data_IF_267468957661
#
_entry.id   IF_267468957661
#
_cell.length_a   1.000
_cell.length_b   1.000
_cell.length_c   1.000
_cell.angle_alpha   90.00
_cell.angle_beta   90.00
_cell.angle_gamma   90.00
#
_symmetry.space_group_name_H-M   'P 1'
#
loop_
_entity.id
_entity.type
_entity.pdbx_description
1 polymer ?
#
# COMPACT_ATOMS: atom_id res chain seq x y z
N UNK A 1 -19.71 21.35 -10.32
CA UNK A 1 -20.78 20.17 -10.92
C UNK A 1 -20.46 18.93 -11.66
N UNK A 2 -20.01 19.15 -12.84
CA UNK A 2 -19.48 18.17 -14.02
C UNK A 2 -18.58 17.24 -13.18
N UNK A 3 -17.52 18.31 -12.33
CA UNK A 3 -16.41 17.48 -11.49
C UNK A 3 -16.97 16.69 -10.38
N UNK A 4 -17.70 17.05 -9.76
CA UNK A 4 -18.22 15.99 -8.36
C UNK A 4 -18.88 15.02 -9.39
N UNK A 5 -19.97 14.98 -10.15
CA UNK A 5 -20.48 14.12 -10.59
C UNK A 5 -19.29 12.80 -11.49
N UNK A 6 -18.25 13.26 -11.89
CA UNK A 6 -17.44 12.69 -12.79
C UNK A 6 -16.69 11.17 -11.34
N UNK A 7 -16.39 12.56 -10.47
CA UNK A 7 -15.97 11.75 -9.54
C UNK A 7 -16.82 10.29 -9.10
N UNK A 8 -17.86 10.97 -8.34
CA UNK A 8 -18.93 9.95 -8.02
C UNK A 8 -18.94 9.04 -8.95
N UNK A 9 -18.83 8.96 -10.34
CA UNK A 9 -19.12 7.75 -11.11
C UNK A 9 -17.88 6.71 -10.98
N UNK A 10 -16.28 7.39 -11.07
CA UNK A 10 -15.95 6.79 -10.51
C UNK A 10 -15.79 5.57 -9.47
N UNK A 11 -15.92 6.62 -8.26
CA UNK A 11 -16.17 5.93 -6.65
C UNK A 11 -17.50 5.02 -7.11
N UNK A 12 -17.99 5.04 -7.96
CA UNK A 12 -19.26 4.05 -8.27
C UNK A 12 -18.76 2.74 -8.56
N UNK A 13 -18.36 2.93 -9.52
CA UNK A 13 -17.16 1.95 -10.42
C UNK A 13 -16.20 1.08 -9.55
N UNK A 14 -15.79 1.53 -8.38
CA UNK A 14 -15.07 0.74 -7.52
C UNK A 14 -15.71 0.00 -6.37
N UNK A 15 -17.05 0.31 -5.76
CA UNK A 15 -17.75 -0.43 -5.14
C UNK A 15 -18.47 -1.31 -5.72
N UNK A 16 -18.42 -2.14 -7.02
CA UNK A 16 -18.97 -3.39 -7.87
C UNK A 16 -18.20 -4.31 -7.56
N UNK A 17 -16.58 -4.30 -7.05
CA UNK A 17 -15.59 -5.22 -6.76
C UNK A 17 -15.90 -6.27 -5.27
N UNK A 18 -16.33 -5.45 -4.52
CA UNK A 18 -16.44 -6.04 -3.14
C UNK A 18 -17.69 -6.62 -2.88
N UNK A 19 -18.64 -6.99 -3.39
CA UNK A 19 -19.48 -8.09 -2.98
C UNK A 19 -19.67 -9.24 -3.56
N UNK A 20 -18.30 -10.19 -3.22
CA UNK A 20 -19.01 -11.43 -3.11
C UNK A 20 -18.58 -12.22 -2.06
N UNK A 21 -18.98 -12.72 -0.62
CA UNK A 21 -18.76 -13.31 0.40
C UNK A 21 -18.61 -14.66 -0.04
N UNK A 22 -17.15 -15.14 0.05
CA UNK A 22 -16.88 -16.03 0.10
C UNK A 22 -16.04 -16.43 1.72
N UNK A 23 -16.35 -17.44 2.01
CA UNK A 23 -15.68 -18.30 3.95
C UNK A 23 -14.67 -18.68 3.55
N UNK A 24 -13.88 -18.26 4.94
CA UNK A 24 -12.67 -19.17 4.82
C UNK A 24 -11.44 -18.55 3.98
N UNK A 25 -11.48 -16.92 3.65
CA UNK A 25 -10.58 -15.94 2.80
C UNK A 25 -9.29 -15.91 3.87
N UNK A 26 -9.53 -15.75 5.18
CA UNK A 26 -7.85 -15.49 5.87
C UNK A 26 -7.42 -17.31 5.72
N UNK A 27 -7.90 -18.49 6.02
CA UNK A 27 -7.73 -19.52 5.76
C UNK A 27 -6.73 -19.73 4.12
N UNK A 28 -7.91 -19.33 3.48
CA UNK A 28 -7.05 -19.17 1.83
C UNK A 28 -5.60 -18.79 1.53
N UNK A 29 -5.69 -17.35 2.27
CA UNK A 29 -4.84 -16.65 2.26
C UNK A 29 -3.28 -17.40 3.21
N UNK A 30 -3.78 -17.71 3.81
CA UNK A 30 -2.12 -18.84 4.58
C UNK A 30 -2.48 -20.59 4.19
N UNK A 31 -3.09 -20.83 3.57
CA UNK A 31 -3.01 -22.00 2.71
C UNK A 31 -1.86 -21.45 1.24
N UNK A 32 -2.26 -20.35 0.78
CA UNK A 32 -0.92 -20.15 -0.36
C UNK A 32 0.23 -19.79 0.07
N UNK A 33 0.50 -19.23 1.30
CA UNK A 33 1.50 -19.67 2.24
C UNK A 33 2.48 -20.25 2.53
N UNK A 34 1.45 -21.41 2.45
CA UNK A 34 2.29 -23.22 2.83
C UNK A 34 2.62 -24.05 1.86
N UNK A 35 2.08 -23.58 0.51
CA UNK A 35 2.28 -24.31 -0.87
C UNK A 35 3.45 -24.71 -0.67
N UNK A 36 4.75 -25.46 -1.58
CA UNK A 36 5.62 -25.93 -1.47
C UNK A 36 5.49 -25.23 -3.25
N UNK A 37 6.83 -24.12 -3.00
CA UNK A 37 7.44 -23.28 -4.30
C UNK A 37 7.83 -24.16 -5.14
N UNK A 38 6.52 -24.82 -6.35
CA UNK A 38 7.37 -25.23 -7.55
C UNK A 38 8.17 -24.39 -8.25
N UNK A 39 9.48 -24.71 -7.63
CA UNK A 39 10.83 -24.82 -8.62
C UNK A 39 10.64 -25.62 -9.61
N UNK A 40 10.50 -24.78 -10.74
CA UNK A 40 10.30 -25.77 -12.32
C UNK A 40 11.42 -26.24 -12.76
N UNK A 41 11.96 -27.42 -12.10
CA UNK A 41 13.56 -28.13 -12.54
C UNK A 41 13.23 -28.61 -14.21
N UNK A 42 13.30 -28.10 -14.84
CA UNK A 42 13.36 -28.20 -16.47
C UNK A 42 14.25 -28.48 -16.39
N UNK A 43 14.83 -30.44 -16.33
CA UNK A 43 15.99 -30.86 -16.97
C UNK A 43 16.09 -30.47 -18.27
N UNK A 44 16.26 -29.77 -18.94
CA UNK A 44 16.40 -29.59 -20.21
C UNK A 44 17.43 -30.50 -20.77
N UNK A 45 17.43 -31.51 -21.17
CA UNK A 45 18.71 -31.86 -22.46
C UNK A 45 18.33 -30.98 -23.19
N UNK A 46 19.71 -30.73 -24.04
CA UNK A 46 20.04 -29.79 -25.28
C UNK A 46 19.81 -30.13 -26.00
N UNK A 47 19.02 -29.53 -27.18
CA UNK A 47 18.37 -29.44 -28.21
C UNK A 47 17.76 -28.43 -28.63
N UNK A 48 18.41 -27.40 -29.83
CA UNK A 48 18.32 -26.59 -30.79
C UNK A 48 16.94 -25.96 -30.38
N UNK A 49 16.66 -24.36 -30.41
CA UNK A 49 16.54 -22.94 -31.31
C UNK A 49 14.98 -23.79 -31.17
N UNK A 50 13.94 -22.94 -30.59
CA UNK A 50 12.65 -22.04 -30.80
C UNK A 50 12.66 -21.18 -29.64
N UNK A 51 12.62 -20.00 -30.23
CA UNK A 51 12.52 -18.77 -29.22
C UNK A 51 10.99 -18.77 -28.38
N UNK A 52 10.91 -19.32 -27.40
CA UNK A 52 9.62 -19.31 -26.21
C UNK A 52 9.83 -18.20 -25.66
N UNK A 53 8.68 -17.80 -25.98
CA UNK A 53 8.23 -16.75 -25.11
C UNK A 53 8.02 -16.80 -23.63
N UNK A 54 9.36 -16.47 -23.00
CA UNK A 54 8.94 -16.46 -21.01
C UNK A 54 7.59 -15.81 -20.97
N UNK A 55 7.04 -16.83 -20.80
CA UNK A 55 5.78 -15.87 -19.94
C UNK A 55 6.09 -15.27 -17.80
N UNK A 56 7.14 -14.01 -18.94
CA UNK A 56 7.83 -13.14 -17.48
C UNK A 56 6.49 -13.00 -16.68
N UNK A 57 7.23 -13.07 -15.30
CA UNK A 57 6.20 -12.71 -14.34
C UNK A 57 5.82 -11.38 -14.34
N UNK A 58 4.23 -10.75 -14.21
CA UNK A 58 4.03 -9.78 -14.62
C UNK A 58 4.80 -8.55 -13.37
N UNK A 59 4.91 -8.89 -12.23
CA UNK A 59 5.77 -8.40 -11.13
C UNK A 59 7.45 -7.96 -11.90
N UNK A 60 8.13 -8.73 -12.38
CA UNK A 60 9.30 -8.67 -12.20
C UNK A 60 9.73 -7.81 -13.78
N UNK A 61 8.86 -7.35 -14.73
CA UNK A 61 8.71 -6.41 -15.73
C UNK A 61 8.85 -5.16 -14.87
N UNK A 62 7.40 -5.36 -14.15
CA UNK A 62 7.25 -3.90 -13.16
C UNK A 62 8.40 -3.37 -12.40
N UNK A 63 8.73 -4.70 -11.73
CA UNK A 63 10.15 -4.38 -10.45
C UNK A 63 11.29 -3.33 -11.34
N UNK A 64 11.50 -3.96 -12.34
CA UNK A 64 12.58 -3.79 -13.13
C UNK A 64 12.59 -2.38 -13.68
N UNK A 65 11.43 -2.04 -14.27
CA UNK A 65 10.87 -0.59 -14.55
C UNK A 65 10.94 0.44 -13.29
N UNK A 66 10.11 -0.14 -12.52
CA UNK A 66 10.08 0.80 -11.13
C UNK A 66 11.80 1.04 -10.73
N UNK A 67 12.30 0.27 -10.89
CA UNK A 67 13.66 0.17 -10.18
C UNK A 67 14.67 0.88 -11.19
N UNK A 68 14.58 1.53 -12.73
CA UNK A 68 15.48 1.87 -13.37
C UNK A 68 15.13 3.06 -13.83
N UNK A 69 13.44 3.81 -13.46
CA UNK A 69 13.50 4.78 -13.83
C UNK A 69 13.45 5.45 -12.20
N UNK A 70 13.89 4.79 -11.01
CA UNK A 70 14.05 5.38 -9.71
C UNK A 70 15.58 5.65 -9.72
N UNK A 71 16.28 4.75 -9.75
CA UNK A 71 17.76 4.74 -9.61
C UNK A 71 18.50 5.49 -10.10
N UNK A 72 17.99 5.45 -12.17
CA UNK A 72 18.58 5.95 -13.41
C UNK A 72 18.47 7.35 -13.25
N UNK A 73 16.97 7.73 -13.27
CA UNK A 73 16.30 8.84 -13.78
C UNK A 73 17.24 9.72 -13.07
N UNK A 74 16.79 11.13 -14.10
CA UNK A 74 17.47 12.23 -13.46
C UNK A 74 16.54 12.91 -12.43
N UNK A 75 17.83 13.69 -11.77
CA UNK A 75 16.67 14.25 -10.18
C UNK A 75 15.26 15.53 -10.32
N UNK A 76 14.42 15.03 -10.78
CA UNK A 76 13.37 15.55 -10.67
C UNK A 76 12.69 16.20 -9.39
N UNK A 77 14.03 16.52 -8.20
CA UNK A 77 13.48 17.49 -7.14
C UNK A 77 13.90 18.73 -6.54
N UNK A 78 13.00 19.73 -6.16
CA UNK A 78 13.58 20.69 -5.58
C UNK A 78 14.20 20.68 -4.34
N UNK A 79 15.83 21.21 -4.15
CA UNK A 79 16.51 20.95 -3.25
C UNK A 79 15.86 21.67 -1.47
N UNK A 80 15.07 22.76 -2.15
CA UNK A 80 14.73 23.93 -1.30
C UNK A 80 13.22 23.20 -0.74
N UNK A 81 12.42 22.45 -1.18
CA UNK A 81 11.48 21.96 -0.52
C UNK A 81 11.31 21.50 0.87
N UNK A 82 10.67 22.32 2.21
CA UNK A 82 10.97 21.55 3.39
C UNK A 82 9.20 20.44 3.51
N UNK A 83 8.90 19.99 4.88
CA UNK A 83 7.95 19.09 5.09
C UNK A 83 7.04 20.50 5.79
N UNK A 84 5.77 20.48 5.84
CA UNK A 84 5.10 21.54 6.22
C UNK A 84 3.96 20.74 7.34
N UNK A 85 3.98 21.79 8.53
CA UNK A 85 3.36 21.45 9.69
C UNK A 85 2.08 20.65 9.83
N UNK A 86 0.96 20.15 8.64
CA UNK A 86 0.16 19.35 8.40
C UNK A 86 0.31 19.78 6.94
N UNK A 87 -0.98 18.84 6.60
CA UNK A 87 -1.35 19.26 4.90
C UNK A 87 -2.14 20.46 4.64
N UNK A 88 -1.61 21.10 3.61
CA UNK A 88 -2.52 22.20 3.69
C UNK A 88 -2.63 23.24 4.62
N UNK A 89 -1.97 23.60 5.03
CA UNK A 89 -0.94 24.58 6.23
C UNK A 89 -0.97 26.47 5.89
N UNK A 90 -0.28 26.07 4.53
CA UNK A 90 -0.86 27.56 3.82
C UNK A 90 -1.75 27.28 2.70
N UNK A 91 -2.62 26.78 2.69
CA UNK A 91 -3.87 26.55 2.42
C UNK A 91 -4.03 26.19 0.93
N UNK A 92 -2.30 25.76 0.06
CA UNK A 92 -2.14 25.23 -1.06
C UNK A 92 -1.47 24.12 -1.33
N UNK A 93 0.05 23.99 -0.32
CA UNK A 93 0.57 22.60 -0.84
C UNK A 93 0.07 21.51 0.40
N UNK A 94 0.09 20.62 0.06
CA UNK A 94 0.16 19.05 0.43
C UNK A 94 1.38 19.08 1.53
N UNK A 95 1.98 17.80 1.57
CA UNK A 95 3.15 17.64 2.81
C UNK A 95 4.04 18.56 2.51
N UNK A 96 4.70 19.46 1.31
CA UNK A 96 5.77 19.74 1.12
C UNK A 96 5.48 20.78 0.52
N UNK A 97 6.65 22.05 0.71
CA UNK A 97 6.81 23.54 0.31
C UNK A 97 7.57 23.90 0.62
N UNK A 98 7.95 25.49 0.40
CA UNK A 98 8.96 26.08 0.28
C UNK A 98 9.71 26.98 1.74
N UNK A 99 8.95 26.97 2.53
CA UNK A 99 8.45 26.79 3.99
C UNK A 99 7.76 25.28 5.06
N UNK A 100 8.97 25.41 5.84
CA UNK A 100 8.45 24.34 6.55
C UNK A 100 9.13 23.97 7.97
N UNK A 101 9.14 22.45 8.47
CA UNK A 101 9.66 22.21 9.56
C UNK A 101 10.52 21.07 9.12
N UNK A 102 11.37 20.03 9.99
CA UNK A 102 12.10 19.35 9.33
C UNK A 102 11.98 17.96 9.93
N UNK A 103 10.69 18.04 10.95
CA UNK A 103 9.85 16.49 11.11
C UNK A 103 9.09 16.69 11.17
N UNK A 104 7.85 15.60 10.76
CA UNK A 104 6.72 15.40 10.92
C UNK A 104 6.28 14.54 11.43
N UNK A 105 5.34 13.66 11.98
CA UNK A 105 4.53 12.38 12.04
C UNK A 105 3.04 12.44 11.86
N UNK A 106 2.78 11.19 11.45
CA UNK A 106 0.92 10.80 11.02
C UNK A 106 1.01 9.65 11.85
N UNK A 107 -0.01 9.71 12.16
CA UNK A 107 -0.68 8.17 12.90
C UNK A 107 -2.34 7.90 12.45
N UNK A 108 -2.83 6.92 12.02
CA UNK A 108 -4.00 6.71 11.82
C UNK A 108 -4.58 5.48 12.12
N UNK A 109 -5.86 5.90 12.41
CA UNK A 109 -6.75 4.34 13.08
C UNK A 109 -8.25 4.32 11.76
N UNK A 110 -7.82 2.77 11.24
CA UNK A 110 -9.23 2.23 9.92
C UNK A 110 -9.36 1.61 10.16
N UNK A 111 -10.64 1.22 10.45
CA UNK A 111 -11.53 -0.12 10.34
C UNK A 111 -11.41 -0.58 8.80
N UNK A 112 -11.37 -1.78 8.33
CA UNK A 112 -11.52 -2.53 7.58
C UNK A 112 -12.66 -3.28 7.48
N UNK A 113 -13.56 -3.29 6.25
CA UNK A 113 -14.71 -4.17 6.15
C UNK A 113 -14.14 -4.66 4.55
N UNK A 114 -14.50 -6.28 4.59
CA UNK A 114 -14.24 -6.92 3.23
C UNK A 114 -15.86 -7.21 2.74
N UNK A 115 -16.56 -8.19 3.53
CA UNK A 115 -17.73 -8.81 3.50
C UNK A 115 -18.63 -8.24 5.22
N UNK A 116 -20.00 -9.36 5.59
CA UNK A 116 -20.42 -9.25 6.62
C UNK A 116 -19.73 -10.19 8.04
N UNK A 117 -19.17 -11.24 7.41
CA UNK A 117 -18.41 -11.92 7.80
C UNK A 117 -16.46 -12.15 7.85
N UNK A 118 -15.75 -10.99 7.29
CA UNK A 118 -14.39 -10.43 7.25
C UNK A 118 -14.28 -8.84 7.63
N UNK A 119 -13.93 -8.81 8.82
CA UNK A 119 -13.78 -7.20 8.97
C UNK A 119 -11.99 -7.17 9.86
N UNK A 120 -12.35 -5.78 9.75
CA UNK A 120 -10.61 -5.92 11.00
C UNK A 120 -10.01 -4.44 11.31
N UNK A 121 -9.32 -4.30 11.98
CA UNK A 121 -8.41 -2.73 12.38
C UNK A 121 -7.10 -2.79 11.96
N UNK A 122 -6.66 -1.68 10.88
CA UNK A 122 -5.37 -0.96 10.94
C UNK A 122 -5.14 0.25 12.16
N UNK A 123 -3.65 -0.16 12.24
CA UNK A 123 -2.99 1.11 13.06
C UNK A 123 -2.08 1.60 12.25
N UNK A 124 -1.40 2.43 11.61
CA UNK A 124 -0.57 2.99 10.86
C UNK A 124 0.00 4.31 11.28
N UNK A 125 1.77 4.05 11.21
CA UNK A 125 2.11 5.97 11.31
C UNK A 125 3.14 5.98 10.53
N UNK A 126 3.39 7.22 10.63
CA UNK A 126 4.52 7.29 9.47
C UNK A 126 5.43 8.52 10.26
N UNK A 127 6.84 8.33 10.65
CA UNK A 127 7.62 9.44 11.14
C UNK A 127 8.98 10.29 10.25
N UNK A 128 8.72 11.32 9.88
CA UNK A 128 9.25 11.93 9.20
C UNK A 128 10.54 12.58 10.06
N UNK A 129 12.03 11.98 9.50
CA UNK A 129 12.94 11.94 10.74
C UNK A 129 13.96 13.14 9.76
N UNK A 130 13.83 12.98 8.68
CA UNK A 130 14.71 14.09 7.57
C UNK A 130 14.00 14.41 6.65
N UNK A 131 14.36 15.27 6.03
CA UNK A 131 13.28 16.07 4.77
C UNK A 131 12.71 15.05 3.70
N UNK A 132 13.62 13.91 3.41
CA UNK A 132 13.38 13.20 1.98
C UNK A 132 12.97 11.67 2.62
N UNK A 133 12.66 11.46 4.16
CA UNK A 133 12.83 9.75 4.75
C UNK A 133 11.79 10.10 6.00
N UNK A 134 10.95 8.45 5.63
CA UNK A 134 10.01 8.78 6.91
C UNK A 134 10.19 7.67 7.61
N UNK A 135 10.38 6.86 8.54
CA UNK A 135 10.06 5.72 9.12
C UNK A 135 8.01 4.96 9.08
N UNK A 136 7.50 4.42 8.03
CA UNK A 136 6.71 3.39 8.06
C UNK A 136 5.77 2.69 8.75
N UNK A 137 4.97 2.65 9.74
CA UNK A 137 4.58 0.93 10.27
C UNK A 137 3.08 0.77 9.97
N UNK A 138 2.73 -0.46 10.09
CA UNK A 138 1.20 -0.58 9.57
C UNK A 138 1.52 -1.81 10.71
N UNK A 139 0.14 -1.91 11.52
CA UNK A 139 -0.20 -3.06 11.84
C UNK A 139 -1.87 -3.21 11.83
N UNK A 140 -2.06 -4.48 11.19
CA UNK A 140 -3.74 -4.86 10.81
C UNK A 140 -3.35 -5.99 11.37
N UNK A 141 -4.97 -6.36 11.73
CA UNK A 141 -5.83 -7.03 12.63
C UNK A 141 -6.85 -7.41 11.34
N UNK A 142 -7.33 -8.46 10.79
CA UNK A 142 -8.54 -9.06 10.53
C UNK A 142 -8.99 -10.61 11.23
N UNK A 143 -10.23 -10.56 11.27
CA UNK A 143 -10.97 -11.20 11.64
C UNK A 143 -12.43 -11.98 10.52
N UNK A 144 -12.01 -13.13 11.03
CA UNK A 144 -13.36 -13.71 9.77
C UNK A 144 -14.10 -14.88 10.91
N UNK A 145 -15.16 -14.27 10.49
CA UNK A 145 -16.57 -15.03 11.29
C UNK A 145 -16.82 -16.31 10.67
N UNK A 146 -16.89 -17.90 11.00
CA UNK A 146 -16.64 -18.99 10.28
C UNK A 146 -18.21 -19.83 11.16
N UNK A 147 -18.80 -20.27 10.18
CA UNK A 147 -19.73 -21.34 10.57
C UNK A 147 -19.22 -22.20 12.06
N UNK A 148 -17.63 -22.31 11.99
CA UNK A 148 -16.97 -23.37 13.28
C UNK A 148 -16.42 -22.12 14.04
N UNK A 149 -16.70 -20.98 14.26
CA UNK A 149 -16.09 -19.90 15.41
C UNK A 149 -15.24 -18.96 14.22
N UNK A 150 -14.61 -18.08 15.16
CA UNK A 150 -14.07 -17.00 14.60
C UNK A 150 -12.23 -17.05 14.38
N UNK A 151 -11.82 -16.71 13.24
CA UNK A 151 -10.68 -16.64 12.82
C UNK A 151 -9.72 -15.60 12.76
N UNK A 152 -8.58 -15.46 13.17
CA UNK A 152 -8.08 -14.13 12.95
C UNK A 152 -6.75 -14.06 12.47
N UNK A 153 -6.45 -12.95 11.65
CA UNK A 153 -5.06 -12.82 11.25
C UNK A 153 -4.57 -11.24 11.37
N UNK A 154 -3.24 -11.49 11.84
CA UNK A 154 -2.70 -10.40 11.86
C UNK A 154 -1.32 -10.02 10.97
N UNK A 155 -1.15 -8.77 10.41
CA UNK A 155 -0.57 -8.34 9.59
C UNK A 155 0.31 -6.92 9.76
N UNK A 156 1.70 -7.24 9.93
CA UNK A 156 2.73 -6.08 10.11
C UNK A 156 3.62 -5.80 9.31
N UNK A 157 3.95 -4.32 8.98
CA UNK A 157 4.60 -3.89 7.98
C UNK A 157 5.79 -2.55 8.72
N UNK A 158 7.09 -3.07 8.50
CA UNK A 158 7.85 -1.88 8.76
C UNK A 158 8.74 -1.30 7.48
N UNK A 159 8.91 -0.28 6.79
CA UNK A 159 8.87 0.05 5.99
C UNK A 159 10.06 1.93 5.75
N UNK A 160 11.26 1.96 5.62
CA UNK A 160 11.89 3.34 5.83
C UNK A 160 11.88 3.30 3.97
N UNK A 161 11.43 4.20 4.00
CA UNK A 161 10.74 5.18 2.84
C UNK A 161 11.36 6.43 2.63
N UNK A 162 11.81 6.43 1.32
CA UNK A 162 12.50 7.98 0.41
C UNK A 162 11.76 8.16 -0.64
N UNK A 163 11.47 9.86 -0.72
CA UNK A 163 10.29 10.74 -1.04
C UNK A 163 11.32 11.15 -2.08
N UNK A 164 11.35 10.50 -3.39
CA UNK A 164 12.06 10.99 -4.69
C UNK A 164 11.64 11.73 -4.90
N UNK A 165 10.68 12.40 -5.54
CA UNK A 165 9.86 13.06 -6.32
C UNK A 165 9.23 14.12 -5.01
N UNK A 166 9.24 15.72 -4.94
CA UNK A 166 8.88 16.35 -3.91
C UNK A 166 8.21 17.28 -4.24
N UNK A 167 6.91 17.70 -4.61
CA UNK A 167 6.53 18.66 -5.21
C UNK A 167 4.99 19.64 -3.98
N UNK A 168 4.82 20.78 -4.57
CA UNK A 168 3.47 21.15 -3.46
C UNK A 168 2.71 20.22 -3.86
N UNK A 169 2.12 19.54 -5.01
CA UNK A 169 0.64 19.06 -5.31
C UNK A 169 0.93 17.58 -5.27
N UNK A 170 2.30 16.95 -5.54
CA UNK A 170 2.52 15.53 -5.39
C UNK A 170 4.24 15.25 -5.28
N UNK A 171 3.90 13.86 -4.71
CA UNK A 171 5.15 13.57 -4.14
C UNK A 171 5.23 12.01 -4.57
N UNK A 172 6.19 11.44 -4.74
CA UNK A 172 6.34 10.30 -5.29
C UNK A 172 7.83 9.51 -3.84
N UNK A 173 7.30 8.09 -3.59
CA UNK A 173 8.26 7.72 -2.80
C UNK A 173 8.68 6.05 -3.13
N UNK A 174 9.39 5.57 -2.82
CA UNK A 174 9.71 4.23 -3.11
C UNK A 174 10.37 3.59 -1.49
N UNK A 175 10.85 2.29 -0.56
CA UNK A 175 11.23 2.44 0.25
C UNK A 175 11.55 0.73 0.32
N UNK A 176 12.03 0.33 1.33
CA UNK A 176 12.64 -0.98 1.61
C UNK A 176 12.01 -1.33 3.02
N UNK A 177 11.73 -2.52 3.27
CA UNK A 177 11.02 -2.83 4.98
C UNK A 177 11.12 -4.08 5.04
N UNK A 178 10.59 -4.57 5.77
CA UNK A 178 10.33 -5.78 6.31
C UNK A 178 8.44 -6.17 6.96
N UNK A 179 8.01 -7.33 6.60
CA UNK A 179 6.64 -7.62 6.48
C UNK A 179 6.41 -8.72 7.19
N UNK A 180 5.25 -8.71 7.98
CA UNK A 180 5.19 -10.93 8.39
C UNK A 180 3.50 -10.61 8.83
N UNK A 181 3.58 -11.93 8.86
CA UNK A 181 2.01 -12.65 9.04
C UNK A 181 2.09 -13.33 10.06
N UNK A 182 0.92 -13.01 11.15
CA UNK A 182 0.60 -14.59 12.17
C UNK A 182 -0.44 -14.82 12.32
N UNK A 183 -1.19 -16.08 12.56
CA UNK A 183 -2.14 -16.53 12.20
C UNK A 183 -1.53 -18.11 12.81
N UNK A 184 -2.17 -19.24 12.44
CA UNK A 184 -1.39 -20.49 13.06
C UNK A 184 0.12 -20.28 12.13
N UNK A 185 0.55 -19.96 12.01
CA UNK A 185 2.19 -20.02 11.37
C UNK A 185 2.37 -18.78 11.61
N UNK A 186 3.77 -18.37 11.55
CA UNK A 186 4.49 -17.02 11.44
C UNK A 186 5.47 -16.96 10.35
N UNK A 187 4.97 -15.61 9.62
CA UNK A 187 5.95 -15.50 8.67
C UNK A 187 6.67 -14.23 8.24
N UNK A 188 7.79 -14.06 7.94
CA UNK A 188 8.31 -13.01 7.72
C UNK A 188 9.16 -12.61 6.01
N UNK A 189 9.27 -11.75 6.30
CA UNK A 189 10.18 -11.49 4.86
C UNK A 189 10.22 -10.18 4.77
N UNK A 190 11.11 -9.53 3.47
CA UNK A 190 11.28 -8.23 3.34
C UNK A 190 10.45 -8.17 1.80
N UNK A 191 10.30 -6.28 2.01
CA UNK A 191 9.71 -5.82 0.90
C UNK A 191 9.78 -4.33 0.34
N UNK A 192 9.41 -4.06 -0.34
CA UNK A 192 9.23 -2.79 -0.99
C UNK A 192 8.40 -2.10 -1.17
N UNK A 193 8.20 -0.97 -0.71
CA UNK A 193 7.34 -0.13 -0.66
C UNK A 193 7.17 0.88 -1.84
N UNK A 194 6.22 1.28 -2.65
CA UNK A 194 5.83 2.34 -3.20
C UNK A 194 4.92 3.21 -3.73
N UNK A 195 4.59 4.73 -3.95
CA UNK A 195 3.65 4.89 -3.77
C UNK A 195 3.49 6.76 -3.77
N UNK A 196 2.18 7.17 -4.52
CA UNK A 196 1.89 8.37 -4.18
C UNK A 196 0.93 9.33 -3.73
N UNK A 197 1.46 10.47 -3.42
CA UNK A 197 0.66 11.18 -2.54
C UNK A 197 0.52 12.01 -3.30
N UNK A 198 -1.16 12.69 -4.05
CA UNK A 198 -1.34 13.81 -4.65
C UNK A 198 -2.42 14.91 -3.87
N UNK A 199 -2.18 15.97 -4.65
CA UNK A 199 -3.21 17.06 -3.96
C UNK A 199 -3.89 17.92 -4.77
N UNK A 200 -4.63 17.45 -5.32
CA UNK A 200 -5.00 18.14 -6.12
C UNK A 200 -5.89 19.38 -5.94
N UNK A 201 -6.51 19.20 -4.28
CA UNK A 201 -7.27 20.80 -4.18
C UNK A 201 -7.79 20.48 -2.46
N UNK A 202 -7.57 21.73 -2.10
CA UNK A 202 -8.39 21.62 -0.27
C UNK A 202 -9.37 21.08 -0.36
N UNK A 203 -9.99 20.32 0.88
CA UNK A 203 -9.13 19.61 1.36
C UNK A 203 -8.57 18.28 0.98
N UNK A 204 -8.67 17.89 -0.37
CA UNK A 204 -8.66 16.76 -0.77
C UNK A 204 -7.10 16.33 -0.69
N UNK A 205 -7.11 14.95 -0.81
CA UNK A 205 -5.87 14.47 -0.96
C UNK A 205 -6.03 12.63 -1.53
N UNK A 206 -4.92 12.25 -2.26
CA UNK A 206 -5.07 10.86 -2.64
C UNK A 206 -4.39 10.43 -2.43
N UNK A 207 -4.01 9.39 -1.79
CA UNK A 207 -3.03 8.20 -1.77
C UNK A 207 -3.12 7.00 -2.36
N UNK A 208 -2.23 6.67 -2.85
CA UNK A 208 -2.08 5.49 -3.94
C UNK A 208 -0.58 4.64 -3.57
N UNK A 209 -0.61 3.22 -3.34
CA UNK A 209 1.18 2.60 -2.60
C UNK A 209 0.61 1.13 -3.22
N UNK A 210 1.26 0.69 -3.37
CA UNK A 210 1.98 -0.80 -3.72
C UNK A 210 3.11 -1.21 -2.82
N UNK A 211 3.19 -2.30 -2.24
CA UNK A 211 3.36 -2.97 -1.37
C UNK A 211 4.18 -4.34 -1.94
N UNK A 212 5.34 -4.44 -2.16
CA UNK A 212 5.67 -5.42 -3.21
C UNK A 212 6.41 -6.40 -1.90
N UNK A 213 6.68 -7.62 -2.43
CA UNK A 213 7.48 -8.73 -0.87
C UNK A 213 7.23 -10.13 -1.59
N UNK A 214 8.14 -10.53 -0.41
CA UNK A 214 7.98 -11.49 0.32
C UNK A 214 7.89 -12.27 1.87
N UNK A 215 6.88 -13.25 1.68
CA UNK A 215 7.07 -13.96 3.45
C UNK A 215 7.30 -15.82 3.25
N UNK A 216 8.26 -15.56 3.33
CA UNK A 216 8.96 -17.42 3.96
C UNK A 216 8.80 -17.73 1.93
N UNK A 217 9.86 -16.62 1.44
CA UNK A 217 9.83 -17.03 0.01
C UNK A 217 8.32 -16.43 -1.16
N UNK A 218 7.27 -17.06 -0.16
CA UNK A 218 5.98 -16.66 -0.87
C UNK A 218 5.84 -14.98 -1.50
N UNK A 219 5.77 -14.83 -2.77
CA UNK A 219 5.19 -13.55 -3.27
C UNK A 219 4.21 -13.19 -2.76
N UNK A 220 4.17 -11.63 -2.03
CA UNK A 220 3.17 -11.25 -1.53
C UNK A 220 2.80 -9.35 -1.75
N UNK A 221 1.57 -9.45 -1.97
CA UNK A 221 1.61 -7.88 -2.51
C UNK A 221 0.11 -7.21 -1.69
N UNK A 222 0.27 -6.07 -1.66
CA UNK A 222 -0.72 -5.07 -1.17
C UNK A 222 -1.00 -3.61 -1.89
N UNK A 223 -1.82 -3.35 -2.44
CA UNK A 223 -2.21 -2.03 -3.28
C UNK A 223 -2.96 -1.27 -2.03
N UNK A 224 -3.11 -0.09 -1.46
CA UNK A 224 -3.80 0.53 -1.02
C UNK A 224 -4.02 2.15 -1.86
N UNK A 225 -5.50 2.39 -2.13
CA UNK A 225 -6.01 4.15 -2.79
C UNK A 225 -6.29 4.69 -1.72
N UNK A 226 -6.63 5.42 -1.19
CA UNK A 226 -6.87 6.49 -0.15
C UNK A 226 -7.63 7.93 -0.48
N UNK A 227 -8.68 8.28 -0.64
CA UNK A 227 -8.97 9.45 -0.32
C UNK A 227 -9.09 10.07 0.65
N UNK A 228 -8.67 10.91 1.17
CA UNK A 228 -8.33 11.93 2.27
C UNK A 228 -8.87 13.39 2.40
N UNK A 229 -9.57 13.55 3.80
CA UNK A 229 -10.29 15.04 3.57
C UNK A 229 -9.18 15.59 4.73
N UNK A 230 -8.77 16.69 4.76
CA UNK A 230 -7.37 17.48 5.56
C UNK A 230 -8.44 18.73 6.56
N UNK A 231 -8.98 18.36 7.84
CA UNK A 231 -9.16 19.77 8.59
C UNK A 231 -7.86 20.02 9.47
N UNK A 232 -7.66 20.89 9.47
CA UNK A 232 -6.11 21.48 9.91
C UNK A 232 -5.36 20.39 10.52
N UNK A 233 -4.84 19.73 11.65
CA UNK A 233 -3.60 18.47 11.93
C UNK A 233 -5.02 16.80 11.84
N UNK A 234 -5.94 17.40 11.64
CA UNK A 234 -6.94 15.89 11.75
C UNK A 234 -7.48 15.18 9.40
N UNK A 235 -6.75 13.95 9.78
CA UNK A 235 -7.41 13.41 8.29
C UNK A 235 -8.87 12.55 8.12
N UNK A 236 -9.59 12.66 7.63
CA UNK A 236 -10.75 11.21 7.81
C UNK A 236 -10.46 10.85 6.33
N UNK A 237 -10.03 9.42 6.52
CA UNK A 237 -9.92 8.58 5.09
C UNK A 237 -11.06 7.55 4.92
N UNK A 238 -11.36 7.96 3.19
CA UNK A 238 -11.74 6.83 2.91
C UNK A 238 -11.00 5.91 2.00
N UNK A 239 -11.20 4.84 1.21
CA UNK A 239 -9.89 3.74 0.81
C UNK A 239 -10.64 2.66 0.30
N UNK A 240 -9.95 2.12 -0.57
CA UNK A 240 -9.68 0.46 -0.86
C UNK A 240 -8.43 0.25 -0.60
N UNK A 241 -8.35 -1.36 0.10
CA UNK A 241 -6.91 -1.71 -0.60
C UNK A 241 -7.35 -3.08 -0.68
N UNK A 242 -6.05 -3.99 -1.28
CA UNK A 242 -6.39 -5.49 -1.97
C UNK A 242 -4.71 -6.38 -1.31
N UNK A 243 -5.33 -7.08 -0.41
CA UNK A 243 -3.96 -7.92 -0.13
C UNK A 243 -3.93 -9.09 -0.78
N UNK A 244 -3.07 -9.87 -1.28
CA UNK A 244 -2.92 -10.65 -2.15
C UNK A 244 -1.42 -11.66 -2.05
N UNK A 245 -1.89 -12.91 -2.10
CA UNK A 245 -0.75 -13.91 -2.24
C UNK A 245 -1.07 -15.21 -2.93
N UNK A 246 -0.36 -14.94 -3.95
CA UNK A 246 -0.71 -16.68 -5.15
C UNK A 246 -2.26 -16.08 -5.51
N UNK A 247 -3.32 -17.63 -5.57
CA UNK A 247 -4.75 -16.99 -5.78
C UNK A 247 -5.53 -16.14 -4.93
N UNK A 248 -4.51 -16.06 -3.83
CA UNK A 248 -5.41 -16.12 -2.56
C UNK A 248 -6.05 -14.54 -2.67
N UNK A 249 -6.98 -13.33 -2.24
CA UNK A 249 -7.17 -12.14 -2.53
C UNK A 249 -8.21 -11.71 -1.33
N UNK A 250 -7.55 -10.83 -0.69
CA UNK A 250 -8.62 -10.42 0.78
C UNK A 250 -8.66 -8.33 -0.15
N UNK A 251 -9.94 -8.03 -0.63
CA UNK A 251 -10.45 -6.94 -1.10
C UNK A 251 -11.10 -5.82 -0.01
N UNK A 252 -10.51 -4.98 0.20
CA UNK A 252 -11.29 -4.28 1.83
C UNK A 252 -11.96 -2.79 1.34
N UNK A 253 -12.71 -2.28 1.82
CA UNK A 253 -13.04 -0.61 2.15
C UNK A 253 -12.01 -0.67 3.13
N UNK A 254 -11.89 0.47 3.09
CA UNK A 254 -11.00 1.21 4.28
C UNK A 254 -11.76 2.47 5.11
N UNK A 255 -11.90 2.80 6.07
CA UNK A 255 -12.54 4.16 6.89
C UNK A 255 -11.98 3.97 7.91
N UNK A 256 -11.06 5.51 7.95
CA UNK A 256 -10.55 6.21 9.29
C UNK A 256 -10.10 7.53 9.55
N UNK A 257 -9.38 7.54 10.41
CA UNK A 257 -8.91 9.25 10.87
C UNK A 257 -7.36 9.08 11.28
N UNK A 258 -7.00 10.20 11.23
CA UNK A 258 -5.56 10.19 11.50
C UNK A 258 -5.52 11.73 11.94
N UNK A 259 -4.24 11.42 12.49
CA UNK A 259 -3.68 12.75 13.22
C UNK A 259 -1.98 12.84 12.72
N UNK A 260 -1.96 14.30 12.51
CA UNK A 260 -0.94 15.09 11.70
C UNK A 260 -0.08 16.20 12.75
N UNK A 261 1.70 15.92 13.20
CA UNK A 261 1.76 16.38 14.37
C UNK A 261 3.09 16.89 14.00
#
# INVERSE_FOLDING_TARGET
MKKLFMLLIILAVFIQFVIAGEDGKLKDFEDELNKPIEHNNNNQNEEDDNYDEDEDDPFDNLFWSIVYETFIGSNCSYNSIRIQPYIYYNDFSGRYADDGNSFDAEIDIKYIYNSNDLDGISLSGSIFFLRMMNLKFNYQKLSEELDNGNDEMEYYELFLDYYRARFHNFNWFWGIGVKGLQRNNSYLGMGLNTGFEIYPVKPVSLEIAANIGWLNEHPVSKIITDINIHYWRIKFAIGYQRLMTGNAKINSINIGIGINY
#
